data_IF_205561073021
#
_entry.id   IF_205561073021
#
_cell.length_a   1.000
_cell.length_b   1.000
_cell.length_c   1.000
_cell.angle_alpha   90.00
_cell.angle_beta   90.00
_cell.angle_gamma   90.00
#
_symmetry.space_group_name_H-M   'P 1'
#
loop_
_entity.id
_entity.type
_entity.pdbx_description
1 polymer ?
#
# COMPACT_ATOMS: atom_id res chain seq x y z
N UNK A 1 14.25 -11.90 -17.31
CA UNK A 1 13.00 -10.94 -17.64
C UNK A 1 11.99 -11.89 -17.17
N UNK A 2 11.86 -12.91 -16.46
CA UNK A 2 10.46 -13.54 -16.24
C UNK A 2 9.99 -13.26 -14.95
N UNK A 3 11.35 -12.92 -13.57
CA UNK A 3 10.82 -12.09 -12.55
C UNK A 3 9.87 -10.78 -12.40
N UNK A 4 9.95 -9.96 -13.34
CA UNK A 4 9.17 -9.20 -13.59
C UNK A 4 7.65 -8.83 -13.89
N UNK A 5 7.39 -10.06 -14.36
CA UNK A 5 6.82 -10.06 -15.08
C UNK A 5 5.73 -11.14 -13.84
N UNK A 6 6.03 -11.48 -13.22
CA UNK A 6 5.77 -12.21 -11.69
C UNK A 6 4.72 -11.47 -11.01
N UNK A 7 6.07 -10.24 -10.77
CA UNK A 7 6.10 -9.15 -9.59
C UNK A 7 4.74 -8.37 -9.84
N UNK A 8 4.70 -7.55 -11.77
CA UNK A 8 3.89 -7.10 -12.04
C UNK A 8 2.63 -7.61 -12.26
N UNK A 9 2.39 -8.88 -12.28
CA UNK A 9 1.05 -9.74 -12.03
C UNK A 9 0.28 -9.80 -10.49
N UNK A 10 1.46 -10.42 -9.53
CA UNK A 10 1.23 -9.56 -8.17
C UNK A 10 0.64 -8.39 -7.39
N UNK A 11 1.24 -7.58 -8.04
CA UNK A 11 1.07 -5.95 -8.21
C UNK A 11 -0.60 -5.41 -8.61
N UNK A 12 -0.53 -6.57 -9.55
CA UNK A 12 -2.23 -5.94 -9.95
C UNK A 12 -2.82 -6.99 -9.71
N UNK A 13 -2.67 -7.40 -8.93
CA UNK A 13 -3.95 -8.02 -8.04
C UNK A 13 -3.93 -7.62 -6.71
N UNK A 14 -2.74 -7.10 -5.71
CA UNK A 14 -3.17 -6.11 -4.77
C UNK A 14 -3.81 -4.81 -4.80
N UNK A 15 -3.27 -4.45 -6.17
CA UNK A 15 -4.24 -3.30 -6.57
C UNK A 15 -5.64 -3.34 -6.54
N UNK A 16 -6.37 -4.86 -7.20
CA UNK A 16 -7.22 -4.94 -7.07
C UNK A 16 -7.97 -5.22 -6.05
N UNK A 17 -7.34 -6.04 -5.08
CA UNK A 17 -7.52 -6.18 -3.78
C UNK A 17 -7.88 -5.41 -3.16
N UNK A 18 -7.24 -3.98 -2.71
CA UNK A 18 -7.27 -2.50 -2.36
C UNK A 18 -8.67 -1.72 -3.07
N UNK A 19 -8.91 -2.05 -4.12
CA UNK A 19 -9.95 -1.45 -4.61
C UNK A 19 -11.62 -2.26 -4.49
N UNK A 20 -11.60 -3.50 -3.50
CA UNK A 20 -12.88 -4.11 -3.18
C UNK A 20 -12.86 -3.86 -1.78
N UNK A 21 -11.93 -3.11 -0.90
CA UNK A 21 -11.89 -2.38 0.36
C UNK A 21 -11.90 -0.93 0.72
N UNK A 22 -12.31 -0.60 1.85
CA UNK A 22 -11.97 0.86 2.45
C UNK A 22 -11.06 0.83 2.63
N UNK A 23 -10.03 0.74 2.04
CA UNK A 23 -8.49 0.89 2.74
C UNK A 23 -8.36 1.97 3.08
N UNK A 24 -9.24 3.73 2.70
CA UNK A 24 -9.23 4.81 3.65
C UNK A 24 -9.22 4.50 5.24
N UNK A 25 -10.25 4.41 5.64
CA UNK A 25 -10.84 3.62 7.16
C UNK A 25 -10.01 3.36 7.70
N UNK A 26 -8.67 2.49 7.11
CA UNK A 26 -7.82 2.04 8.00
C UNK A 26 -6.86 2.69 8.35
N UNK A 27 -6.55 4.38 7.85
CA UNK A 27 -5.25 5.15 8.06
C UNK A 27 -5.38 5.26 10.02
N UNK A 28 -6.46 5.52 10.31
CA UNK A 28 -5.97 5.06 11.86
C UNK A 28 -6.06 4.15 12.64
N UNK A 29 -5.87 3.10 12.62
CA UNK A 29 -5.70 1.47 12.65
C UNK A 29 -4.03 1.69 12.90
N UNK A 30 -3.43 2.05 11.30
CA UNK A 30 -1.90 1.81 10.54
C UNK A 30 -1.17 3.11 11.54
N UNK A 31 -1.94 3.64 12.10
CA UNK A 31 -1.39 5.17 12.17
C UNK A 31 -0.95 6.11 10.98
N UNK A 32 -1.49 6.25 9.93
CA UNK A 32 -1.08 6.94 8.86
C UNK A 32 -2.17 8.07 8.37
N UNK A 33 -1.46 8.92 7.52
CA UNK A 33 -2.86 9.66 7.15
C UNK A 33 -3.12 9.51 5.68
N UNK A 34 -4.65 9.95 5.62
CA UNK A 34 -4.81 9.77 4.32
C UNK A 34 -5.28 11.06 3.52
N UNK A 35 -4.97 11.16 2.64
CA UNK A 35 -4.86 12.63 1.92
C UNK A 35 -5.32 12.39 0.43
N UNK A 36 -6.80 12.82 0.59
CA UNK A 36 -7.52 12.71 -0.59
C UNK A 36 -7.84 10.88 -0.77
N UNK A 37 -7.47 10.58 -2.19
CA UNK A 37 -7.85 9.21 -2.04
C UNK A 37 -6.27 8.20 -1.67
N UNK A 38 -5.69 8.59 -1.05
CA UNK A 38 -4.58 8.01 -1.13
C UNK A 38 -4.17 7.66 0.57
N UNK A 39 -2.93 6.51 1.07
CA UNK A 39 -2.63 6.83 2.25
C UNK A 39 -1.41 7.06 2.04
N UNK A 40 -0.80 7.84 3.21
CA UNK A 40 0.19 8.42 3.05
C UNK A 40 1.23 7.42 4.28
N UNK A 41 1.87 6.23 3.79
CA UNK A 41 2.35 6.06 4.57
C UNK A 41 4.50 5.97 4.48
N UNK A 42 4.83 6.45 5.87
CA UNK A 42 6.19 6.35 6.18
C UNK A 42 6.84 4.94 6.30
N UNK A 43 7.78 4.55 5.77
CA UNK A 43 8.99 3.55 5.10
C UNK A 43 10.08 3.92 4.92
N UNK A 44 11.32 3.18 6.15
CA UNK A 44 12.48 3.80 5.71
C UNK A 44 12.39 5.24 5.70
N UNK A 45 12.28 5.96 6.38
CA UNK A 45 12.33 7.53 5.99
C UNK A 45 12.34 7.84 4.51
N UNK A 46 11.68 7.36 4.30
CA UNK A 46 10.04 7.89 2.72
C UNK A 46 9.04 7.78 3.32
N UNK A 47 8.57 8.90 1.97
CA UNK A 47 7.14 8.98 1.99
C UNK A 47 6.51 8.04 0.99
N UNK A 48 5.42 7.14 1.35
CA UNK A 48 4.58 6.89 -0.03
C UNK A 48 3.38 6.91 0.69
N UNK A 49 2.52 6.77 -1.39
CA UNK A 49 1.35 7.18 -1.63
C UNK A 49 0.73 5.70 -1.68
N UNK A 50 -0.66 5.16 -1.19
CA UNK A 50 -1.30 4.00 -1.49
C UNK A 50 -2.37 4.46 -2.05
N UNK A 51 -2.74 3.90 -3.35
CA UNK A 51 -4.11 3.97 -3.65
C UNK A 51 -4.52 2.15 -4.30
N UNK A 52 -5.57 2.12 -4.52
CA UNK A 52 -6.26 1.12 -5.64
C UNK A 52 -5.87 1.59 -7.09
N UNK A 53 -5.26 2.90 -7.29
CA UNK A 53 -4.62 2.89 -8.49
C UNK A 53 -3.38 3.07 -9.11
N UNK A 54 -2.77 3.10 -7.63
CA UNK A 54 -1.17 2.62 -7.47
C UNK A 54 -0.40 3.24 -6.26
N UNK A 55 0.96 2.74 -6.05
CA UNK A 55 1.79 2.68 -5.17
C UNK A 55 3.04 3.94 -5.33
N UNK A 56 3.36 5.17 -4.79
CA UNK A 56 4.19 5.89 -5.86
C UNK A 56 4.64 6.42 -4.17
N UNK A 57 5.82 6.69 -5.14
CA UNK A 57 7.07 7.91 -3.38
C UNK A 57 6.45 8.91 -3.89
N UNK A 58 6.43 9.61 -2.44
CA UNK A 58 6.33 11.45 -2.60
C UNK A 58 7.76 12.08 -3.14
N UNK A 59 9.17 11.34 -2.78
CA UNK A 59 10.23 11.86 -2.98
C UNK A 59 10.87 11.49 -4.18
N UNK A 60 10.30 11.85 -5.40
CA UNK A 60 10.77 11.33 -6.97
C UNK A 60 11.98 10.24 -6.52
N UNK A 61 12.11 8.91 -6.31
CA UNK A 61 13.10 7.82 -5.84
C UNK A 61 11.92 7.19 -6.67
N UNK A 62 12.73 6.21 -7.88
CA UNK A 62 12.03 4.69 -8.36
C UNK A 62 11.48 4.35 -7.05
N UNK A 63 10.07 3.64 -6.79
CA UNK A 63 10.11 2.63 -6.15
C UNK A 63 10.71 0.97 -6.84
N UNK A 64 10.94 -0.04 -5.78
CA UNK A 64 11.05 -0.73 -5.73
C UNK A 64 9.95 -2.00 -5.70
N UNK A 65 10.12 -2.73 -6.69
CA UNK A 65 8.55 -4.42 -6.69
C UNK A 65 8.57 -4.54 -5.36
N UNK A 66 9.68 -4.97 -4.38
CA UNK A 66 9.58 -5.25 -2.99
C UNK A 66 8.81 -4.21 -2.31
N UNK A 67 8.91 -3.04 -2.31
CA UNK A 67 8.57 -1.72 -1.55
C UNK A 67 6.87 -2.06 -2.11
N UNK A 68 6.86 -2.13 -3.19
CA UNK A 68 5.05 -2.18 -3.70
C UNK A 68 4.47 -3.05 -2.28
N UNK A 69 5.00 -4.23 -3.16
CA UNK A 69 4.58 -5.66 -2.19
C UNK A 69 4.54 -5.55 -0.75
N UNK A 70 5.20 -4.84 0.28
CA UNK A 70 5.17 -4.58 0.97
C UNK A 70 4.04 -3.61 1.64
N UNK A 71 4.01 -2.58 0.70
CA UNK A 71 3.00 -1.41 0.96
C UNK A 71 1.28 -1.98 1.26
N UNK A 72 1.44 -2.51 0.17
CA UNK A 72 0.01 -3.29 -0.53
C UNK A 72 -0.54 -4.45 0.59
N UNK A 73 0.40 -5.57 1.27
CA UNK A 73 0.09 -6.30 1.98
C UNK A 73 0.07 -5.62 3.63
N UNK A 74 0.56 -4.31 3.60
CA UNK A 74 0.69 -3.88 5.20
C UNK A 74 -0.72 -3.40 5.07
N UNK A 75 -1.48 -2.33 4.22
CA UNK A 75 -2.50 -2.39 4.01
C UNK A 75 -3.83 -3.31 4.15
N UNK A 76 -3.55 -4.56 3.25
CA UNK A 76 -4.15 -5.73 3.29
C UNK A 76 -4.55 -6.15 4.17
N UNK A 77 -3.89 -6.55 5.11
CA UNK A 77 -3.41 -7.58 6.41
C UNK A 77 -3.60 -6.58 7.20
N UNK A 78 -3.85 -5.22 7.61
CA UNK A 78 -4.56 -4.48 8.45
C UNK A 78 -6.01 -5.11 9.06
N UNK A 79 -6.03 -5.79 10.00
CA UNK A 79 -7.29 -6.02 10.66
C UNK A 79 -8.14 -4.47 10.71
N UNK A 80 -9.61 -5.24 10.50
CA UNK A 80 -10.90 -4.45 10.48
C UNK A 80 -10.67 -3.81 11.80
N UNK A 81 -10.53 -4.49 12.80
CA UNK A 81 -10.30 -4.13 14.18
C UNK A 81 -8.97 -5.05 14.80
N UNK A 82 -8.70 -3.58 16.25
CA UNK A 82 -7.60 -4.52 16.69
C UNK A 82 -8.14 -5.40 17.80
N UNK A 83 -7.48 -6.46 17.98
CA UNK A 83 -7.78 -7.24 19.10
C UNK A 83 -7.94 -7.27 20.48
N UNK A 84 -8.99 -7.09 21.25
CA UNK A 84 -8.98 -6.93 22.57
C UNK A 84 -7.42 -6.58 23.70
N UNK A 85 -7.10 -5.97 23.92
CA UNK A 85 -6.15 -5.68 24.97
C UNK A 85 -6.06 -6.83 26.22
#
# INVERSE_FOLDING_TARGET
MEKSAVFEETYRHYLAELGTIDYLARADLLGVEADGEELIIPLYNRTYSVSSTGINAREGAALNDAVRVILAKYVLTCPDQLPPL
#
